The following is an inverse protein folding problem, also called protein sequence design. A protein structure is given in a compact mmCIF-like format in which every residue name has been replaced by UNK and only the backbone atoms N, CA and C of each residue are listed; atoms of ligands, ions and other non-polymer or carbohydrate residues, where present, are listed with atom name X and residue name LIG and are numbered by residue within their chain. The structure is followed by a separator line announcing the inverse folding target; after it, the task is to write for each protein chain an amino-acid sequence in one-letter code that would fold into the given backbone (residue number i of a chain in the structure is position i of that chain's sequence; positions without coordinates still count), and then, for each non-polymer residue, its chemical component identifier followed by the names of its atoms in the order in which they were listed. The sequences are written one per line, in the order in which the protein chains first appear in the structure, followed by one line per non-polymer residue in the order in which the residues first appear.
data_IF_698420846138
#
_entry.id   IF_698420846138
#
_cell.length_a   1.000
_cell.length_b   1.000
_cell.length_c   1.000
_cell.angle_alpha   90.00
_cell.angle_beta   90.00
_cell.angle_gamma   90.00
#
_symmetry.space_group_name_H-M   'P 1'
#
loop_
_entity.id
_entity.type
_entity.pdbx_description
1 polymer ?
#
# COMPACT_ATOMS: atom_id res chain seq x y z
N UNK A 1 4.75 -9.83 15.21
CA UNK A 1 4.73 -8.88 14.11
C UNK A 1 3.85 -8.84 13.83
N UNK A 2 2.58 -8.08 14.20
CA UNK A 2 2.11 -8.07 13.03
C UNK A 2 2.08 -6.78 11.98
N UNK A 3 1.50 -7.20 10.98
CA UNK A 3 1.90 -6.47 9.73
C UNK A 3 0.79 -5.30 9.92
N UNK A 4 1.30 -4.13 9.74
CA UNK A 4 -0.20 -2.63 9.64
C UNK A 4 -0.67 -3.20 8.24
N UNK A 5 -2.28 -3.05 8.29
CA UNK A 5 -3.63 -3.61 7.54
C UNK A 5 -3.38 -3.02 5.85
N UNK A 6 -2.57 -1.82 6.07
CA UNK A 6 -2.58 -1.22 4.66
C UNK A 6 -1.22 -2.05 3.77
N UNK A 7 -0.49 -2.40 4.43
CA UNK A 7 0.63 -3.06 3.92
C UNK A 7 0.48 -5.24 3.90
N UNK A 8 -0.56 -5.02 4.82
CA UNK A 8 -1.26 -6.74 4.52
C UNK A 8 -2.13 -6.60 3.40
N UNK A 9 -3.18 -5.69 3.01
CA UNK A 9 -3.62 -5.69 1.71
C UNK A 9 -3.11 -5.42 0.82
N UNK A 10 -2.41 -4.66 0.49
CA UNK A 10 -0.93 -4.75 -0.66
C UNK A 10 -0.54 -5.93 -1.08
N UNK A 11 0.02 -6.57 -0.05
CA UNK A 11 1.02 -7.96 -0.01
C UNK A 11 -0.28 -9.16 -0.45
N UNK A 12 -1.78 -9.18 0.18
CA UNK A 12 -2.51 -9.81 0.10
C UNK A 12 -3.22 -9.42 -1.57
N UNK A 13 -3.17 -8.36 -2.29
CA UNK A 13 -3.56 -7.97 -3.58
C UNK A 13 -2.75 -8.41 -4.56
N UNK A 14 -1.54 -8.19 -4.06
CA UNK A 14 -0.34 -8.53 -5.33
C UNK A 14 -0.22 -10.09 -5.55
N UNK A 15 -0.16 -10.63 -4.05
CA UNK A 15 -0.57 -12.72 -4.08
C UNK A 15 -1.77 -12.53 -4.61
N UNK A 16 -3.03 -12.14 -4.81
CA UNK A 16 -3.92 -12.23 -6.19
C UNK A 16 -4.09 -12.47 -6.89
N UNK A 17 -2.78 -11.59 -7.92
CA UNK A 17 -2.60 -10.87 -9.10
C UNK A 17 -1.62 -12.45 -9.43
N UNK A 18 -0.36 -12.67 -8.28
CA UNK A 18 0.18 -13.58 -8.99
C UNK A 18 0.64 -14.85 -7.66
N UNK A 19 -0.44 -15.79 -7.66
CA UNK A 19 -0.54 -16.40 -7.04
C UNK A 19 0.19 -17.57 -6.73
N UNK A 20 0.52 -17.98 -8.20
CA UNK A 20 1.66 -19.08 -8.36
C UNK A 20 3.25 -18.62 -7.65
N UNK A 21 3.41 -17.15 -7.65
CA UNK A 21 4.75 -16.78 -6.78
C UNK A 21 4.52 -17.27 -5.23
N UNK A 22 5.99 -17.49 -4.78
CA UNK A 22 5.96 -17.38 -3.41
C UNK A 22 6.85 -16.22 -3.21
N UNK A 23 6.36 -15.38 -2.78
CA UNK A 23 7.13 -14.09 -2.84
C UNK A 23 6.42 -13.34 -1.17
N UNK A 24 5.38 -13.71 -0.56
CA UNK A 24 5.15 -13.45 0.67
C UNK A 24 4.36 -14.59 1.57
N UNK A 25 5.66 -14.82 2.46
CA UNK A 25 5.55 -16.35 3.46
C UNK A 25 4.03 -16.11 4.31
N UNK A 26 3.32 -17.21 4.50
CA UNK A 26 2.15 -16.64 5.01
C UNK A 26 1.28 -16.18 4.64
N UNK A 27 1.14 -15.21 3.58
CA UNK A 27 0.10 -14.71 2.85
C UNK A 27 -0.78 -15.13 1.90
N UNK A 28 -2.35 -15.57 1.89
CA UNK A 28 -2.66 -16.20 0.70
C UNK A 28 -3.41 -15.17 -0.27
N UNK A 29 -3.31 -15.52 -1.19
CA UNK A 29 -3.97 -14.70 -2.51
C UNK A 29 -5.59 -14.87 -1.80
N UNK A 30 -6.68 -13.50 -2.32
CA UNK A 30 -7.83 -13.48 -2.05
C UNK A 30 -8.25 -14.80 -3.13
N UNK A 31 -9.42 -15.07 -2.43
CA UNK A 31 -10.24 -16.24 -3.01
C UNK A 31 -11.72 -15.26 -3.75
N UNK A 32 -11.67 -16.47 -4.70
CA UNK A 32 -12.02 -16.09 -6.18
C UNK A 32 -13.23 -15.89 -5.60
N UNK A 33 -14.37 -14.79 -6.17
CA UNK A 33 -15.49 -14.27 -5.79
C UNK A 33 -15.56 -13.34 -4.56
N UNK A 34 -13.99 -13.35 -4.15
CA UNK A 34 -14.27 -12.11 -2.80
C UNK A 34 -13.72 -10.63 -3.69
N UNK A 35 -14.18 -9.86 -3.94
CA UNK A 35 -13.54 -8.52 -4.21
C UNK A 35 -13.34 -7.62 -2.72
N UNK A 36 -12.29 -6.81 -3.59
CA UNK A 36 -11.95 -5.72 -2.40
C UNK A 36 -13.09 -4.88 -2.34
N UNK A 37 -12.97 -4.40 -0.88
CA UNK A 37 -13.97 -3.10 -1.02
C UNK A 37 -13.41 -2.26 -1.32
N UNK A 38 -14.00 -0.80 -1.34
CA UNK A 38 -13.39 0.73 -1.69
C UNK A 38 -12.68 0.79 -0.80
N UNK A 39 -13.09 0.73 0.77
CA UNK A 39 -12.44 1.14 1.71
C UNK A 39 -10.95 -0.05 1.81
N UNK A 40 -11.00 -1.34 1.71
CA UNK A 40 -9.54 -1.70 1.36
C UNK A 40 -8.96 -1.54 0.02
N UNK A 41 -9.62 -1.08 -1.43
CA UNK A 41 -8.88 -0.42 -2.28
C UNK A 41 -7.90 0.96 -1.75
N UNK A 42 -8.79 1.65 -1.31
CA UNK A 42 -7.98 2.67 -1.04
C UNK A 42 -6.42 2.64 0.07
N UNK A 43 -6.48 2.10 1.09
CA UNK A 43 -6.03 1.57 1.97
C UNK A 43 -4.43 0.44 1.29
N UNK A 44 -4.85 0.06 -0.06
CA UNK A 44 -4.33 -0.52 -1.00
C UNK A 44 -3.09 0.54 -2.06
N UNK A 45 -3.91 1.22 -2.24
CA UNK A 45 -3.49 3.04 -2.50
C UNK A 45 -2.62 3.39 -1.82
N UNK A 46 -3.04 3.55 -0.32
CA UNK A 46 -1.82 4.18 0.55
C UNK A 46 -0.57 3.43 0.62
N UNK A 47 -0.63 2.42 0.84
CA UNK A 47 0.16 1.49 0.86
C UNK A 47 1.18 1.17 0.05
N UNK A 48 0.59 1.34 -1.57
CA UNK A 48 1.60 1.51 -2.27
C UNK A 48 2.28 2.49 -2.78
N UNK A 49 1.80 3.75 -2.25
CA UNK A 49 2.54 5.03 -2.25
C UNK A 49 3.79 4.96 -1.25
N UNK A 50 3.14 4.34 -0.37
CA UNK A 50 4.43 4.51 0.47
C UNK A 50 5.28 3.27 0.33
N UNK A 51 5.34 2.12 0.08
CA UNK A 51 6.11 1.49 -0.74
C UNK A 51 7.20 2.15 -1.75
N UNK A 52 6.30 3.16 -2.66
CA UNK A 52 6.79 3.92 -3.78
C UNK A 52 7.88 4.76 -3.70
N UNK A 53 7.68 5.53 -2.19
CA UNK A 53 8.27 6.78 -1.61
C UNK A 53 9.20 5.83 -1.17
N UNK A 54 9.80 4.71 -1.25
CA UNK A 54 11.10 4.40 -0.81
C UNK A 54 11.86 3.40 -1.57
N UNK A 55 11.75 3.89 -2.93
CA UNK A 55 11.72 3.43 -3.87
C UNK A 55 13.24 4.36 -4.44
N UNK A 56 13.96 3.49 -4.97
CA UNK A 56 15.65 4.38 -5.66
C UNK A 56 15.61 5.21 -6.67
N UNK A 57 15.29 6.37 -6.64
CA UNK A 57 15.02 7.40 -7.79
C UNK A 57 15.45 7.22 -9.38
N UNK A 58 16.78 6.32 -9.31
CA UNK A 58 17.28 5.73 -10.56
C UNK A 58 17.25 4.82 -10.70
N UNK A 59 16.86 3.75 -10.17
CA UNK A 59 16.87 2.61 -10.16
C UNK A 59 15.75 1.84 -10.48
N UNK A 60 14.66 2.44 -10.28
CA UNK A 60 12.96 2.56 -9.96
C UNK A 60 12.08 3.20 -10.68
N UNK A 61 12.81 4.08 -11.63
CA UNK A 61 12.26 5.39 -12.10
C UNK A 61 11.38 5.33 -12.76
N UNK A 62 11.14 4.01 -13.94
CA UNK A 62 10.10 3.32 -14.35
C UNK A 62 8.69 2.97 -13.74
N UNK A 63 9.01 2.35 -12.11
CA UNK A 63 8.15 2.27 -11.49
C UNK A 63 7.57 3.45 -10.76
N UNK A 64 8.19 4.21 -10.60
CA UNK A 64 7.85 6.23 -10.15
C UNK A 64 6.67 6.53 -11.17
N UNK A 65 7.67 6.43 -12.33
CA UNK A 65 7.06 7.65 -13.97
C UNK A 65 5.63 7.35 -13.78
N UNK A 66 5.33 5.80 -14.01
CA UNK A 66 4.07 4.87 -13.84
C UNK A 66 3.16 5.18 -12.83
N UNK A 67 3.45 5.35 -12.00
CA UNK A 67 2.67 5.31 -10.26
C UNK A 67 2.39 6.71 -10.56
N UNK A 68 3.31 7.66 -10.90
CA UNK A 68 2.36 8.97 -11.06
C UNK A 68 1.44 9.41 -11.81
N UNK A 69 1.88 8.73 -12.88
CA UNK A 69 0.78 9.04 -13.66
C UNK A 69 -0.65 8.41 -13.08
N UNK A 70 -0.90 7.50 -12.54
CA UNK A 70 -1.93 6.25 -12.01
C UNK A 70 -2.28 7.62 -11.34
N UNK A 71 -1.85 8.05 -10.42
CA UNK A 71 -2.73 9.23 -9.28
C UNK A 71 -2.74 10.50 -10.30
N UNK A 72 -2.54 10.89 -11.34
CA UNK A 72 -2.84 11.89 -11.68
C UNK A 72 -4.31 11.48 -12.63
N UNK A 73 -4.63 10.36 -13.42
CA UNK A 73 -5.37 10.15 -13.87
C UNK A 73 -6.75 9.86 -13.16
N UNK A 74 -6.64 9.46 -12.11
CA UNK A 74 -7.20 8.58 -10.78
C UNK A 74 -8.47 7.38 -11.02
N UNK A 75 -7.36 6.73 -12.24
CA UNK A 75 -8.00 5.30 -12.93
C UNK A 75 -7.45 4.20 -11.87
N UNK A 76 -8.43 3.34 -12.69
CA UNK A 76 -8.27 2.06 -12.04
C UNK A 76 -6.95 0.89 -12.44
N UNK A 77 -6.37 1.80 -12.97
CA UNK A 77 -5.02 1.28 -13.65
C UNK A 77 -4.28 0.39 -12.81
N UNK A 78 -4.46 0.15 -11.28
CA UNK A 78 -3.78 -0.54 -10.40
C UNK A 78 -3.32 -1.53 -10.34
N UNK A 79 -4.18 -2.35 -11.47
CA UNK A 79 -4.24 -3.86 -12.11
C UNK A 79 -3.39 -4.10 -12.52
N UNK A 80 -2.92 -2.86 -13.86
CA UNK A 80 -2.12 -3.01 -14.62
C UNK A 80 -0.94 -2.66 -14.41
N UNK A 81 -0.40 -1.55 -13.26
CA UNK A 81 0.64 -1.20 -12.98
C UNK A 81 1.22 -2.55 -11.79
N UNK A 82 0.32 -3.17 -11.15
CA UNK A 82 0.72 -4.31 -10.60
C UNK A 82 0.79 -5.53 -11.33
N UNK A 83 0.46 -5.54 -12.49
CA UNK A 83 1.26 -6.99 -13.78
C UNK A 83 2.46 -6.57 -13.72
N UNK A 84 2.97 -5.15 -14.43
CA UNK A 84 4.58 -4.84 -14.61
C UNK A 84 4.95 -4.63 -13.81
N UNK A 85 5.00 -4.26 -12.72
CA UNK A 85 5.80 -3.42 -11.68
C UNK A 85 6.27 -4.56 -10.18
N UNK A 86 5.39 -5.83 -9.80
CA UNK A 86 4.97 -6.02 -8.93
C UNK A 86 6.36 -7.02 -8.09
N UNK A 87 7.63 -7.13 -9.13
CA UNK A 87 8.81 -7.53 -8.63
C UNK A 87 9.28 -6.71 -7.77
N UNK A 88 9.50 -5.63 -8.51
CA UNK A 88 10.34 -4.13 -7.63
C UNK A 88 9.49 -4.11 -6.25
N UNK A 89 7.98 -3.69 -6.06
CA UNK A 89 7.72 -3.71 -5.15
C UNK A 89 7.94 -4.88 -4.06
N UNK A 90 7.60 -6.02 -4.53
CA UNK A 90 8.23 -7.33 -3.49
C UNK A 90 9.58 -7.28 -2.97
N UNK A 91 10.27 -6.82 -3.77
CA UNK A 91 11.73 -6.57 -3.33
C UNK A 91 12.09 -5.28 -2.73
N UNK A 92 10.86 -4.01 -2.44
CA UNK A 92 11.25 -3.12 -1.50
C UNK A 92 10.04 -3.59 -0.17
N UNK A 93 9.54 -4.14 -0.54
CA UNK A 93 8.36 -5.08 0.65
C UNK A 93 9.30 -5.84 1.83
N UNK A 94 10.36 -6.39 0.89
CA UNK A 94 11.59 -7.00 1.71
C UNK A 94 12.09 -6.47 2.38
N UNK A 95 12.76 -5.46 1.64
CA UNK A 95 14.01 -4.58 2.12
C UNK A 95 13.21 -3.54 3.62
N UNK A 96 12.14 -3.71 3.61
CA UNK A 96 11.12 -2.58 4.36
C UNK A 96 10.21 -3.12 5.45
N UNK A 97 10.50 -4.39 6.19
CA UNK A 97 9.62 -4.99 6.65
C UNK A 97 8.71 -4.16 7.82
N UNK A 98 9.10 -3.44 8.49
CA UNK A 98 8.43 -2.44 9.18
C UNK A 98 7.71 -1.28 8.58
N UNK A 99 7.45 -1.64 7.50
CA UNK A 99 6.67 -0.42 6.42
C UNK A 99 5.06 0.16 7.21
N UNK A 100 4.55 -0.62 7.70
CA UNK A 100 3.76 -0.44 8.24
C UNK A 100 3.77 0.66 9.58
N UNK A 101 4.51 0.37 10.45
CA UNK A 101 5.04 1.35 11.90
C UNK A 101 4.93 2.67 11.59
N UNK A 102 5.53 2.99 10.62
CA UNK A 102 5.80 4.51 10.05
C UNK A 102 4.14 5.16 9.90
N UNK A 103 3.00 4.24 9.68
CA UNK A 103 1.53 4.97 9.43
C UNK A 103 0.78 4.87 10.73
N UNK A 104 1.10 4.28 11.72
CA UNK A 104 0.23 4.78 12.94
C UNK A 104 0.86 5.45 13.88
N UNK A 105 2.27 5.89 13.42
CA UNK A 105 2.82 7.36 13.73
C UNK A 105 2.67 8.35 13.34
N UNK A 106 1.97 8.68 11.97
CA UNK A 106 1.79 9.19 11.44
C UNK A 106 0.13 9.80 11.32
N UNK A 107 -0.53 8.80 11.72
CA UNK A 107 -2.01 8.79 11.77
C UNK A 107 -2.25 9.45 13.47
N UNK A 108 -1.53 8.76 14.29
CA UNK A 108 -1.48 9.22 15.89
C UNK A 108 -0.86 10.76 15.53
N UNK A 109 -0.56 11.32 14.58
CA UNK A 109 -0.20 12.91 15.05
C UNK A 109 -0.60 14.02 14.19
N UNK A 110 -1.74 13.37 13.40
CA UNK A 110 -2.89 14.09 13.02
C UNK A 110 -3.89 14.27 14.15
N UNK A 111 -3.90 15.96 15.25
CA UNK A 111 -5.17 15.82 15.98
C UNK A 111 -7.01 15.72 15.50
N UNK A 112 -7.18 14.18 15.80
CA UNK A 112 -8.44 13.96 15.87
C UNK A 112 -9.18 15.50 16.39
N UNK A 113 -9.86 16.00 15.68
CA UNK A 113 -10.84 16.95 16.63
C UNK A 113 -12.01 16.43 17.28
N UNK A 114 -11.12 17.23 18.37
CA UNK A 114 -12.31 17.56 19.39
C UNK A 114 -11.57 18.97 19.98
N UNK A 115 -12.27 20.10 19.08
CA UNK A 115 -12.88 21.45 20.12
C UNK A 115 -13.64 21.16 20.61
N UNK A 116 -13.23 20.99 22.19
CA UNK A 116 -14.40 20.87 23.26
C UNK A 116 -14.71 22.11 23.78
N UNK A 117 -15.74 22.96 23.84
CA UNK A 117 -15.98 23.89 23.53
C UNK A 117 -16.16 24.24 25.67
N UNK A 118 -15.81 25.30 26.37
CA UNK A 118 -16.11 25.24 27.96
C UNK A 118 -14.15 25.23 28.16
N UNK A 119 -13.62 26.03 29.00
CA UNK A 119 -14.32 27.46 30.04
C UNK A 119 -13.28 28.35 30.17
N UNK A 120 -13.46 29.48 30.90
CA UNK A 120 -13.00 30.00 31.39
C UNK A 120 -11.56 31.22 30.43
N UNK A 121 -11.43 32.50 30.25
CA UNK A 121 -11.63 33.95 31.59
C UNK A 121 -12.14 34.70 30.54
#
# INVERSE_FOLDING_TARGET
MYLPKNIYLLQEYIKTFIATQVVFPGILPRQWGSQFSQLELNAIHAGLKFVVKKAHPLQDRSMILAFEQIQESESLSLHWFLCDYWRELVIILKLYPNLGDGYLAQWNSYPSGRETISECI
#
